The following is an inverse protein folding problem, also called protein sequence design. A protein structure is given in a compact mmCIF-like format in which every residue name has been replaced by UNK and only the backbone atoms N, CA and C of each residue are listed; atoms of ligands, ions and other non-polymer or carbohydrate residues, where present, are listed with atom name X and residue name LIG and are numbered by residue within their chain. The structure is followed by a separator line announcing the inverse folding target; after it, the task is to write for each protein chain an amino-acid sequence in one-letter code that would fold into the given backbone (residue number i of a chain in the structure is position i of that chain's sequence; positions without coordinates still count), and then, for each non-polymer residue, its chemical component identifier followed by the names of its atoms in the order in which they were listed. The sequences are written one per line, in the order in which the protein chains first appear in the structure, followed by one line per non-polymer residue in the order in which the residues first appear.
data_IF_384392637969
#
_entry.id   IF_384392637969
#
_cell.length_a   1.000
_cell.length_b   1.000
_cell.length_c   1.000
_cell.angle_alpha   90.00
_cell.angle_beta   90.00
_cell.angle_gamma   90.00
#
_symmetry.space_group_name_H-M   'P 1'
#
loop_
_entity.id
_entity.type
_entity.pdbx_description
1 polymer ?
#
# COMPACT_ATOMS: atom_id res chain seq x y z
N UNK A 1 29.85 15.76 39.81
CA UNK A 1 28.08 15.30 39.61
C UNK A 1 28.46 14.02 38.21
N UNK A 2 28.60 12.66 38.53
CA UNK A 2 28.59 11.91 37.12
C UNK A 2 27.28 11.94 36.30
N UNK A 3 27.50 12.42 35.37
CA UNK A 3 26.70 12.14 33.86
C UNK A 3 26.32 10.66 33.82
N UNK A 4 25.46 10.16 34.18
CA UNK A 4 25.09 8.71 33.92
C UNK A 4 25.09 8.88 32.28
N UNK A 5 25.58 8.92 31.26
CA UNK A 5 25.67 8.50 30.09
C UNK A 5 25.28 6.87 29.94
N UNK A 6 23.74 7.27 29.89
CA UNK A 6 22.85 5.25 29.47
C UNK A 6 23.54 5.61 27.90
N UNK A 7 24.33 4.12 28.10
CA UNK A 7 25.02 3.34 26.88
C UNK A 7 23.87 2.77 26.51
N UNK A 8 22.55 3.24 25.97
CA UNK A 8 21.89 2.64 24.82
C UNK A 8 22.46 2.34 23.84
N UNK A 9 22.62 0.99 23.50
CA UNK A 9 23.05 -0.31 22.57
C UNK A 9 21.65 -0.14 22.28
N UNK A 10 22.21 0.14 20.84
CA UNK A 10 21.07 -0.04 19.13
C UNK A 10 20.49 -1.55 19.60
N UNK A 11 19.19 -1.46 18.84
CA UNK A 11 18.39 -2.84 19.08
C UNK A 11 18.78 -3.49 18.03
N UNK A 12 19.09 -4.70 18.18
CA UNK A 12 19.72 -5.39 16.78
C UNK A 12 18.35 -5.72 16.20
N UNK A 13 16.97 -6.05 16.74
CA UNK A 13 16.06 -6.79 16.12
C UNK A 13 15.00 -5.67 16.54
N UNK A 14 13.89 -5.24 15.46
CA UNK A 14 12.70 -4.51 16.15
C UNK A 14 11.69 -5.52 16.73
N UNK A 15 11.21 -5.09 17.41
CA UNK A 15 9.61 -5.75 18.37
C UNK A 15 8.61 -6.42 17.36
N UNK A 16 8.50 -7.79 17.66
CA UNK A 16 7.80 -8.14 16.36
C UNK A 16 6.48 -9.17 17.53
N UNK A 17 5.16 -8.83 16.84
CA UNK A 17 4.41 -9.57 17.44
C UNK A 17 4.42 -11.31 16.91
N UNK A 18 4.56 -12.43 17.16
CA UNK A 18 4.56 -14.01 16.57
C UNK A 18 3.62 -14.08 15.82
N UNK A 19 2.35 -13.76 15.96
CA UNK A 19 1.26 -14.67 15.79
C UNK A 19 0.44 -13.33 14.81
N UNK A 20 1.23 -12.23 14.48
CA UNK A 20 0.42 -11.07 13.96
C UNK A 20 0.40 -11.27 11.82
N UNK A 21 -0.42 -10.97 11.50
CA UNK A 21 -0.39 -11.03 10.15
C UNK A 21 0.00 -10.16 9.53
N UNK A 22 0.13 -9.19 9.69
CA UNK A 22 1.12 -7.66 9.29
C UNK A 22 0.21 -7.41 7.53
N UNK A 23 -1.16 -7.31 7.41
CA UNK A 23 -1.58 -7.14 5.89
C UNK A 23 -1.08 -5.75 5.47
N UNK A 24 -0.90 -5.69 4.44
CA UNK A 24 -0.20 -4.34 3.66
C UNK A 24 -0.69 -4.00 2.08
N UNK A 25 -1.21 -3.55 2.05
CA UNK A 25 -1.71 -2.74 0.70
C UNK A 25 -1.17 -1.87 -0.31
N UNK A 26 -1.04 -1.56 -1.22
CA UNK A 26 -0.56 -0.77 -2.18
C UNK A 26 -1.39 0.91 -2.74
N UNK A 27 -0.82 1.77 -2.67
CA UNK A 27 -1.94 2.76 -3.14
C UNK A 27 -1.38 3.97 -4.01
N UNK A 28 -2.04 4.64 -4.83
CA UNK A 28 -1.38 5.78 -5.59
C UNK A 28 -1.87 6.78 -4.52
N UNK A 29 -0.39 7.86 -4.24
CA UNK A 29 -0.06 8.13 -3.14
C UNK A 29 0.07 9.93 -3.79
N UNK A 30 -0.20 10.96 -3.34
CA UNK A 30 0.10 12.38 -4.34
C UNK A 30 1.41 12.75 -3.95
N UNK A 31 2.30 12.55 -3.06
CA UNK A 31 3.47 13.79 -2.79
C UNK A 31 4.77 12.77 -2.81
N UNK A 32 5.28 13.39 -3.92
CA UNK A 32 7.10 12.65 -3.98
C UNK A 32 7.58 13.14 -3.06
N UNK A 33 8.39 11.82 -2.20
CA UNK A 33 9.16 12.14 -0.89
C UNK A 33 10.41 11.70 -1.62
N UNK A 34 11.76 11.88 -0.86
CA UNK A 34 12.87 11.78 -0.77
C UNK A 34 12.80 9.84 -1.20
N UNK A 35 12.24 9.33 -0.11
CA UNK A 35 12.32 7.90 -0.05
C UNK A 35 10.72 6.97 -1.28
N UNK A 36 10.07 8.07 -1.50
CA UNK A 36 8.91 7.45 -2.71
C UNK A 36 9.10 8.43 -3.63
N UNK A 37 9.88 8.59 -4.59
CA UNK A 37 10.47 9.64 -5.45
C UNK A 37 8.99 9.29 -6.71
N UNK A 38 8.60 7.99 -7.04
CA UNK A 38 7.30 7.75 -7.66
C UNK A 38 6.07 7.62 -6.27
N UNK A 39 5.09 8.21 -6.37
CA UNK A 39 4.11 8.16 -4.68
C UNK A 39 3.41 7.01 -5.42
N UNK A 40 3.67 5.27 -4.63
CA UNK A 40 3.46 4.51 -4.49
C UNK A 40 3.73 3.85 -3.41
N UNK A 41 2.78 4.03 -2.37
CA UNK A 41 2.92 4.03 -0.82
C UNK A 41 2.58 2.80 -0.41
N UNK A 42 3.53 1.89 0.54
CA UNK A 42 3.06 1.09 0.89
C UNK A 42 2.20 1.48 2.48
N UNK A 43 1.18 0.23 2.41
CA UNK A 43 0.02 0.58 4.29
C UNK A 43 -0.33 -0.17 4.38
N UNK A 44 -0.35 -1.07 6.00
CA UNK A 44 0.67 -0.07 6.86
C UNK A 44 2.63 -0.56 6.65
N UNK A 45 2.93 0.70 6.97
CA UNK A 45 4.87 0.07 6.69
C UNK A 45 5.39 -0.86 7.67
N UNK A 46 5.01 -2.07 7.43
CA UNK A 46 5.52 -3.35 8.47
C UNK A 46 6.92 -3.22 8.15
N UNK A 47 8.15 -2.51 8.33
CA UNK A 47 9.67 -2.74 8.25
C UNK A 47 10.01 -3.28 9.17
N UNK A 48 9.12 -3.37 10.39
CA UNK A 48 9.59 -4.59 11.56
C UNK A 48 9.16 -6.24 10.98
N UNK A 49 8.70 -6.30 10.33
CA UNK A 49 8.08 -7.27 9.60
C UNK A 49 9.18 -8.20 8.54
N UNK A 50 9.40 -7.34 7.56
CA UNK A 50 10.70 -7.41 6.86
C UNK A 50 12.02 -7.29 7.56
N UNK A 51 12.76 -6.82 8.36
CA UNK A 51 13.80 -6.66 8.60
C UNK A 51 13.86 -8.03 9.55
N UNK A 52 12.54 -8.50 10.32
CA UNK A 52 12.76 -9.68 11.14
C UNK A 52 12.53 -11.01 10.60
N UNK A 53 12.30 -10.82 9.12
CA UNK A 53 12.25 -11.94 8.02
C UNK A 53 10.60 -12.70 8.77
N UNK A 54 10.12 -11.96 8.77
CA UNK A 54 8.22 -12.31 9.23
C UNK A 54 7.91 -11.77 8.00
N UNK A 55 6.89 -12.89 7.44
CA UNK A 55 6.09 -13.03 6.11
C UNK A 55 5.08 -11.67 6.51
N UNK A 56 4.53 -11.33 5.41
CA UNK A 56 3.16 -10.02 5.60
C UNK A 56 2.93 -10.25 4.34
N UNK A 57 1.18 -10.41 4.86
CA UNK A 57 0.09 -10.57 3.55
C UNK A 57 0.08 -9.43 2.53
N UNK A 58 -0.08 -9.56 1.58
CA UNK A 58 -0.24 -8.60 0.38
C UNK A 58 -1.15 -8.80 0.19
N UNK A 59 -2.55 -7.10 0.53
CA UNK A 59 -3.90 -7.05 -0.13
C UNK A 59 -3.92 -6.85 -1.39
N UNK A 60 -4.32 -7.32 -2.27
CA UNK A 60 -4.54 -7.45 -3.87
C UNK A 60 -6.01 -6.36 -4.27
N UNK A 61 -6.21 -5.82 -5.04
CA UNK A 61 -7.56 -5.35 -5.03
C UNK A 61 -8.10 -6.46 -5.83
N UNK A 62 -9.15 -6.18 -6.02
CA UNK A 62 -10.20 -7.15 -7.25
C UNK A 62 -10.06 -6.36 -8.24
N UNK A 63 -9.63 -7.26 -9.13
CA UNK A 63 -8.89 -7.21 -10.61
C UNK A 63 -10.13 -6.68 -11.63
N UNK A 64 -11.00 -7.78 -11.21
CA UNK A 64 -12.80 -7.68 -11.74
C UNK A 64 -13.23 -6.84 -11.97
N UNK A 65 -13.39 -6.14 -10.60
CA UNK A 65 -14.07 -5.01 -10.35
C UNK A 65 -13.51 -3.85 -11.28
N UNK A 66 -11.99 -3.56 -11.14
CA UNK A 66 -10.89 -2.73 -11.76
C UNK A 66 -11.10 -3.02 -13.62
N UNK A 67 -11.89 -3.61 -13.93
CA UNK A 67 -12.09 -4.19 -15.50
C UNK A 67 -12.83 -3.05 -16.08
N UNK A 68 -13.90 -2.80 -15.14
CA UNK A 68 -15.38 -1.77 -15.08
C UNK A 68 -14.44 -0.66 -15.45
N UNK A 69 -13.47 -0.18 -14.62
CA UNK A 69 -13.03 0.96 -14.44
C UNK A 69 -11.81 1.12 -15.31
N UNK A 70 -10.83 0.45 -16.01
CA UNK A 70 -10.36 0.48 -16.77
C UNK A 70 -11.05 1.10 -18.07
N UNK A 71 -12.13 0.16 -18.42
CA UNK A 71 -12.82 0.49 -20.13
C UNK A 71 -13.13 1.83 -20.17
N UNK A 72 -13.95 2.13 -18.48
CA UNK A 72 -15.30 3.75 -18.55
C UNK A 72 -14.10 4.58 -18.54
N UNK A 73 -12.90 4.98 -17.82
CA UNK A 73 -11.87 5.47 -17.86
C UNK A 73 -10.88 5.70 -19.42
N UNK A 74 -10.53 4.65 -20.06
CA UNK A 74 -9.76 4.39 -21.31
C UNK A 74 -8.53 4.38 -20.44
N UNK A 75 -7.87 4.25 -19.11
CA UNK A 75 -6.68 3.92 -18.18
C UNK A 75 -6.62 2.87 -17.85
N UNK A 76 -5.18 2.22 -18.15
CA UNK A 76 -4.95 0.99 -17.70
C UNK A 76 -3.89 1.14 -16.83
N UNK A 77 -3.94 0.16 -15.30
CA UNK A 77 -2.49 -0.13 -14.63
C UNK A 77 -1.96 -1.18 -14.93
N UNK A 78 -0.18 -0.97 -15.23
CA UNK A 78 0.68 -2.34 -15.12
C UNK A 78 0.91 -2.32 -13.71
N UNK A 79 0.13 -3.28 -13.45
CA UNK A 79 -0.02 -4.04 -11.83
C UNK A 79 1.28 -4.81 -11.63
N UNK A 80 2.07 -5.05 -12.35
CA UNK A 80 3.73 -5.37 -12.61
C UNK A 80 4.16 -4.06 -12.23
N UNK A 81 4.57 -3.21 -12.83
CA UNK A 81 5.08 -1.80 -12.20
C UNK A 81 4.66 -1.09 -11.12
N UNK A 82 3.28 -1.09 -11.08
CA UNK A 82 2.87 -0.92 -9.71
C UNK A 82 3.14 -1.16 -8.29
N UNK A 83 3.29 -2.50 -8.23
CA UNK A 83 3.81 -3.32 -7.25
C UNK A 83 5.47 -3.34 -7.10
N UNK A 84 6.06 -3.42 -8.30
CA UNK A 84 7.65 -3.40 -7.64
C UNK A 84 7.78 -2.03 -7.47
N UNK A 85 7.48 -0.88 -8.05
CA UNK A 85 7.83 0.95 -6.80
C UNK A 85 7.42 0.91 -5.86
N UNK A 86 6.29 -0.07 -5.22
CA UNK A 86 6.21 -0.26 -4.08
C UNK A 86 6.53 -0.86 -3.53
N UNK A 87 7.18 -1.75 -3.48
CA UNK A 87 7.75 -3.10 -3.25
C UNK A 87 9.60 -2.37 -2.79
N UNK A 88 9.90 -1.43 -3.93
CA UNK A 88 11.16 -1.07 -3.86
C UNK A 88 10.66 0.04 -3.12
N UNK A 89 10.16 1.27 -3.03
CA UNK A 89 9.79 2.28 -1.72
C UNK A 89 9.97 1.36 -0.56
N UNK A 90 9.00 0.53 -0.21
CA UNK A 90 9.25 -0.21 1.08
C UNK A 90 10.29 -0.60 1.38
N UNK A 91 11.04 -0.58 0.83
CA UNK A 91 12.71 -1.13 0.81
C UNK A 91 13.43 -0.50 1.15
N UNK A 92 13.63 0.46 0.48
CA UNK A 92 14.10 2.01 0.11
C UNK A 92 13.97 2.44 1.88
N UNK A 93 12.74 2.70 2.18
CA UNK A 93 12.31 3.10 3.41
C UNK A 93 13.01 2.37 4.75
N UNK A 94 12.51 0.76 4.20
CA UNK A 94 12.95 0.39 5.42
C UNK A 94 14.93 -0.12 5.36
N UNK A 95 15.56 -0.30 4.37
CA UNK A 95 16.69 0.60 4.45
C UNK A 95 17.19 1.85 5.23
N UNK A 96 16.90 2.74 5.24
CA UNK A 96 16.83 4.17 5.85
C UNK A 96 16.38 3.81 7.03
N UNK A 97 15.29 3.35 7.79
CA UNK A 97 14.55 3.29 9.26
C UNK A 97 15.79 2.53 9.63
N UNK A 98 15.52 0.78 9.43
CA UNK A 98 16.60 -0.12 10.11
C UNK A 98 18.37 0.64 10.23
N UNK A 99 18.71 1.44 9.45
CA UNK A 99 19.95 2.01 9.65
C UNK A 99 19.70 3.35 10.78
N UNK A 100 19.19 4.18 10.74
CA UNK A 100 18.71 4.96 11.93
C UNK A 100 17.96 4.08 13.35
N UNK A 101 17.58 3.29 13.02
CA UNK A 101 17.59 2.80 14.52
C UNK A 101 18.64 2.10 15.35
N UNK A 102 19.38 0.83 14.35
CA UNK A 102 20.24 -0.39 14.62
C UNK A 102 21.66 0.35 14.10
N UNK A 103 21.79 1.65 13.23
CA UNK A 103 23.05 1.88 13.01
C UNK A 103 24.01 0.58 12.20
N UNK A 104 23.15 -0.29 11.55
CA UNK A 104 23.36 -1.17 10.46
C UNK A 104 22.55 -1.20 9.51
N UNK A 105 23.60 -1.61 8.38
CA UNK A 105 22.40 -1.96 6.93
C UNK A 105 21.88 -3.04 6.85
N UNK A 106 20.64 -2.97 6.58
CA UNK A 106 19.87 -4.08 5.95
C UNK A 106 20.11 -4.93 5.06
N UNK A 107 20.59 -5.94 5.36
CA UNK A 107 21.47 -6.87 4.42
C UNK A 107 20.20 -7.60 3.52
N UNK A 108 20.36 -7.82 2.04
CA UNK A 108 19.37 -8.19 0.40
C UNK A 108 19.10 -9.28 1.22
N UNK A 109 19.85 -10.57 1.63
CA UNK A 109 19.63 -11.97 2.19
C UNK A 109 17.93 -11.60 3.02
N UNK A 110 18.28 -10.46 3.91
CA UNK A 110 17.10 -10.78 4.84
C UNK A 110 15.62 -9.98 3.82
N UNK A 111 15.85 -9.42 2.97
CA UNK A 111 14.73 -8.68 1.99
C UNK A 111 14.17 -10.14 1.25
N UNK A 112 14.93 -10.75 0.75
CA UNK A 112 14.91 -11.93 -0.10
C UNK A 112 13.94 -12.77 0.60
N UNK A 113 14.68 -13.23 2.06
CA UNK A 113 14.08 -14.41 2.89
C UNK A 113 12.72 -13.95 3.42
N UNK A 114 12.69 -12.18 3.67
CA UNK A 114 10.82 -12.00 3.94
C UNK A 114 9.82 -12.07 2.63
N UNK A 115 10.46 -11.66 1.72
CA UNK A 115 9.48 -11.82 0.37
C UNK A 115 9.20 -13.36 0.08
N UNK A 116 10.34 -13.84 0.22
CA UNK A 116 9.76 -15.48 -0.11
C UNK A 116 9.42 -16.17 0.66
N UNK A 117 8.73 -15.44 1.70
CA UNK A 117 8.04 -16.09 3.27
C UNK A 117 6.47 -15.19 2.81
N UNK A 118 6.54 -14.16 2.48
CA UNK A 118 5.31 -13.45 2.27
C UNK A 118 4.73 -13.73 0.83
N UNK A 119 4.71 -13.86 0.04
CA UNK A 119 4.52 -14.43 -1.35
C UNK A 119 3.61 -16.03 -1.19
N UNK A 120 4.13 -17.32 -0.28
CA UNK A 120 3.29 -18.09 0.38
C UNK A 120 2.46 -17.92 1.34
N UNK A 121 2.01 -16.73 1.62
CA UNK A 121 1.11 -16.44 2.59
C UNK A 121 -0.13 -16.17 1.88
N UNK A 122 -1.61 -16.70 1.91
CA UNK A 122 -2.34 -16.54 1.12
C UNK A 122 -3.70 -16.45 2.41
N UNK A 123 -4.57 -15.53 2.52
CA UNK A 123 -6.15 -15.76 2.90
C UNK A 123 -6.65 -14.23 2.02
N UNK A 124 -8.09 -14.09 2.33
CA UNK A 124 -9.02 -13.03 1.88
C UNK A 124 -9.38 -12.39 3.00
N UNK A 125 -8.94 -11.01 2.62
CA UNK A 125 -9.93 -9.89 3.71
C UNK A 125 -11.00 -8.56 3.18
N UNK A 126 -12.00 -9.33 2.74
CA UNK A 126 -12.98 -8.90 1.82
C UNK A 126 -12.92 -7.15 1.88
N UNK A 127 -12.61 -6.93 3.13
CA UNK A 127 -12.88 -4.98 3.56
C UNK A 127 -11.96 -4.27 2.72
N UNK A 128 -10.45 -5.07 3.25
CA UNK A 128 -9.35 -4.50 2.61
C UNK A 128 -9.22 -4.67 1.32
N UNK A 129 -9.69 -5.52 0.23
CA UNK A 129 -9.39 -6.14 -0.96
C UNK A 129 -10.53 -5.11 -1.79
N UNK A 130 -11.82 -4.91 -0.78
CA UNK A 130 -12.94 -3.69 -1.30
C UNK A 130 -12.01 -2.19 -1.16
N UNK A 131 -11.91 -1.62 0.00
CA UNK A 131 -10.75 -0.59 0.03
C UNK A 131 -9.75 -0.31 -0.78
N UNK A 132 -8.95 -1.08 -0.80
CA UNK A 132 -7.94 -0.82 -1.94
C UNK A 132 -8.04 -0.65 -3.61
N UNK A 133 -9.30 -1.46 -3.57
CA UNK A 133 -9.76 -1.43 -4.86
C UNK A 133 -10.97 -0.23 -5.36
N UNK A 134 -11.78 0.46 -4.24
CA UNK A 134 -11.87 1.94 -4.51
C UNK A 134 -10.84 3.13 -4.55
N UNK A 135 -9.76 2.89 -4.01
CA UNK A 135 -8.52 3.77 -3.74
C UNK A 135 -8.28 3.98 -5.30
N UNK A 136 -7.89 2.98 -5.60
CA UNK A 136 -7.80 2.44 -7.26
C UNK A 136 -8.52 3.20 -8.21
N UNK A 137 -10.08 3.05 -8.09
CA UNK A 137 -10.61 3.59 -8.77
C UNK A 137 -10.94 4.94 -9.11
N UNK A 138 -11.19 5.34 -7.43
CA UNK A 138 -11.44 7.02 -7.65
C UNK A 138 -9.39 7.49 -7.96
N UNK A 139 -8.67 7.42 -8.02
CA UNK A 139 -7.21 7.61 -8.38
C UNK A 139 -7.40 7.97 -10.05
N UNK A 140 -7.80 6.89 -10.41
CA UNK A 140 -7.63 6.21 -11.87
C UNK A 140 -9.06 7.66 -12.59
N UNK A 141 -10.12 7.83 -11.96
CA UNK A 141 -11.50 8.40 -12.06
C UNK A 141 -10.91 10.17 -12.03
N UNK A 142 -10.00 10.71 -10.84
CA UNK A 142 -9.13 11.55 -10.45
C UNK A 142 -8.11 11.94 -11.66
N UNK A 143 -7.55 11.51 -12.48
CA UNK A 143 -6.61 11.63 -13.42
C UNK A 143 -7.26 11.41 -14.71
N UNK A 144 -8.57 10.68 -14.65
CA UNK A 144 -9.15 10.90 -16.04
C UNK A 144 -9.90 12.03 -16.28
N UNK A 145 -10.38 12.58 -14.88
CA UNK A 145 -10.88 14.29 -14.83
C UNK A 145 -9.85 15.50 -14.89
N UNK A 146 -8.87 15.04 -14.64
CA UNK A 146 -7.78 16.31 -14.70
C UNK A 146 -6.82 16.29 -16.31
N UNK A 147 -7.05 15.25 -16.65
CA UNK A 147 -6.98 15.13 -18.42
C UNK A 147 -8.07 15.17 -19.28
N UNK A 148 -8.92 15.37 -19.05
CA UNK A 148 -10.47 15.75 -20.08
C UNK A 148 -11.00 17.08 -19.73
N UNK A 149 -10.65 17.52 -18.17
CA UNK A 149 -11.44 18.74 -18.26
C UNK A 149 -9.64 20.01 -18.15
N UNK A 150 -10.56 20.46 -19.54
CA UNK A 150 -9.53 21.63 -19.90
C UNK A 150 -9.85 22.99 -19.59
N UNK A 151 -9.25 23.37 -18.91
CA UNK A 151 -9.47 24.51 -17.92
C UNK A 151 -8.03 26.02 -18.42
N UNK A 152 -8.06 27.06 -18.42
CA UNK A 152 -7.70 27.97 -18.66
C UNK A 152 -6.22 27.79 -17.96
N UNK A 153 -6.46 27.48 -16.53
CA UNK A 153 -5.19 27.15 -15.44
C UNK A 153 -5.27 25.55 -15.14
N UNK A 154 -4.48 25.08 -15.75
CA UNK A 154 -4.38 23.56 -15.40
C UNK A 154 -3.91 23.56 -14.36
N UNK A 155 -2.97 24.12 -13.10
CA UNK A 155 -2.76 23.78 -11.98
C UNK A 155 -3.66 23.82 -11.41
N UNK A 156 -4.67 24.60 -11.04
CA UNK A 156 -5.78 24.94 -10.85
C UNK A 156 -6.83 23.68 -10.64
N UNK A 157 -7.16 23.30 -11.67
CA UNK A 157 -7.83 22.20 -12.06
C UNK A 157 -7.01 21.09 -11.38
N UNK A 158 -6.04 20.70 -11.49
CA UNK A 158 -5.37 19.62 -11.14
C UNK A 158 -5.26 19.49 -9.21
N UNK A 159 -5.02 20.62 -9.12
CA UNK A 159 -4.83 20.49 -7.34
C UNK A 159 -6.48 20.57 -7.00
N UNK A 160 -7.66 20.76 -7.36
CA UNK A 160 -8.75 20.95 -6.99
C UNK A 160 -9.45 19.14 -7.35
N UNK A 161 -8.92 18.57 -8.15
CA UNK A 161 -9.00 17.15 -8.25
C UNK A 161 -8.67 15.94 -7.44
N UNK A 162 -7.65 16.51 -7.09
CA UNK A 162 -6.52 15.58 -5.87
C UNK A 162 -7.14 16.49 -5.01
N UNK A 163 -7.79 17.63 -4.22
CA UNK A 163 -8.30 17.59 -3.01
C UNK A 163 -9.25 16.96 -2.98
N UNK A 164 -10.37 16.57 -3.84
CA UNK A 164 -11.36 15.81 -4.12
C UNK A 164 -11.19 14.59 -3.92
N UNK A 165 -9.95 14.08 -4.55
CA UNK A 165 -9.78 12.62 -4.06
C UNK A 165 -9.32 12.35 -2.52
N UNK A 166 -8.75 13.41 -1.76
CA UNK A 166 -8.20 13.23 -0.96
C UNK A 166 -9.97 13.16 -0.05
N UNK A 167 -10.34 13.94 0.04
CA UNK A 167 -11.74 14.19 0.61
C UNK A 167 -12.40 12.97 0.29
N UNK A 168 -12.40 12.62 -0.10
CA UNK A 168 -13.08 11.31 -0.73
C UNK A 168 -12.66 9.96 -0.18
N UNK A 169 -11.38 10.13 -0.15
CA UNK A 169 -10.47 8.64 0.76
C UNK A 169 -10.94 9.22 2.49
N UNK A 170 -10.71 10.52 3.08
CA UNK A 170 -10.80 10.63 4.26
C UNK A 170 -11.83 10.36 4.72
N UNK A 171 -13.30 10.51 3.92
CA UNK A 171 -14.95 9.99 3.78
C UNK A 171 -14.60 8.78 4.17
N UNK A 172 -14.13 8.15 3.17
CA UNK A 172 -14.54 6.64 3.09
C UNK A 172 -13.69 5.60 4.47
N UNK A 173 -12.98 6.35 4.87
CA UNK A 173 -11.87 6.06 5.93
C UNK A 173 -12.85 6.16 7.35
N UNK A 174 -13.37 7.12 7.26
CA UNK A 174 -14.03 7.71 8.53
C UNK A 174 -15.91 7.02 8.22
N UNK A 175 -16.17 6.59 7.45
CA UNK A 175 -17.14 6.01 7.27
C UNK A 175 -17.07 4.42 7.21
N UNK A 176 -16.36 4.10 7.25
CA UNK A 176 -15.46 2.40 7.39
C UNK A 176 -14.93 2.10 9.19
N UNK A 177 -14.52 3.57 9.85
CA UNK A 177 -14.59 3.68 10.99
C UNK A 177 -15.48 3.45 11.92
N UNK A 178 -16.68 4.47 11.58
CA UNK A 178 -17.80 4.91 12.36
C UNK A 178 -18.82 3.75 12.25
N UNK A 179 -19.22 2.97 10.95
CA UNK A 179 -19.81 1.89 11.01
C UNK A 179 -19.44 0.96 11.32
N UNK A 180 -17.90 0.63 12.21
CA UNK A 180 -17.39 0.01 12.86
C UNK A 180 -17.45 -1.88 12.62
N UNK A 181 -17.83 -1.69 10.84
CA UNK A 181 -17.97 -2.99 10.63
C UNK A 181 -16.61 -3.70 9.55
N UNK A 182 -16.21 -5.01 9.74
CA UNK A 182 -15.15 -5.39 8.74
C UNK A 182 -15.99 -6.64 8.49
N UNK A 183 -15.45 -7.27 7.26
CA UNK A 183 -16.01 -8.17 6.30
C UNK A 183 -14.62 -9.05 6.56
N UNK A 184 -14.04 -10.69 6.81
CA UNK A 184 -13.10 -11.56 6.65
C UNK A 184 -13.86 -12.71 5.88
N UNK A 185 -12.37 -13.25 4.95
CA UNK A 185 -13.18 -14.86 5.10
C UNK A 185 -12.86 -15.78 6.37
N UNK A 186 -13.92 -16.88 6.49
CA UNK A 186 -14.06 -17.86 7.98
C UNK A 186 -14.03 -18.86 6.80
N UNK A 187 -13.17 -19.95 6.56
CA UNK A 187 -13.59 -21.13 5.90
C UNK A 187 -13.95 -20.73 4.65
N UNK A 188 -15.28 -21.08 4.05
CA UNK A 188 -15.89 -20.87 2.73
C UNK A 188 -17.06 -19.52 2.66
N UNK A 189 -17.24 -19.35 4.11
CA UNK A 189 -17.69 -17.89 4.48
C UNK A 189 -17.52 -16.36 4.80
N UNK A 190 -18.06 -15.65 4.32
CA UNK A 190 -17.36 -14.46 5.11
C UNK A 190 -18.63 -14.19 6.71
N UNK A 191 -17.52 -13.97 7.34
CA UNK A 191 -17.92 -13.32 9.07
C UNK A 191 -17.23 -11.73 9.22
N UNK A 192 -19.00 -11.43 9.79
CA UNK A 192 -18.39 -9.48 9.63
C UNK A 192 -17.98 -9.48 11.11
N UNK A 193 -16.98 -8.86 11.55
CA UNK A 193 -16.68 -8.81 12.90
C UNK A 193 -16.35 -6.88 13.13
N UNK A 194 -16.04 -6.36 14.01
CA UNK A 194 -15.95 -5.06 14.40
C UNK A 194 -14.41 -4.70 14.27
N UNK A 195 -14.45 -3.40 13.93
CA UNK A 195 -13.38 -2.65 13.87
C UNK A 195 -12.83 -2.50 15.46
N UNK A 196 -13.30 -1.98 16.60
CA UNK A 196 -13.22 -1.75 17.62
C UNK A 196 -14.49 -1.87 18.87
N UNK A 197 -14.11 -1.72 20.05
CA UNK A 197 -15.44 -1.55 21.21
C UNK A 197 -15.20 -0.49 21.48
N UNK A 198 -16.47 -0.41 22.26
CA UNK A 198 -16.47 1.32 23.05
C UNK A 198 -17.13 0.72 24.67
N UNK A 199 -15.62 0.98 25.38
CA UNK A 199 -16.28 0.65 27.20
C UNK A 199 -15.87 1.97 27.74
N UNK A 200 -16.45 2.74 28.31
CA UNK A 200 -16.52 4.20 28.91
C UNK A 200 -15.91 5.20 28.17
N UNK A 201 -16.99 5.41 27.10
CA UNK A 201 -16.74 6.52 25.56
C UNK A 201 -14.91 6.28 25.77
N UNK A 202 -14.65 5.66 25.36
CA UNK A 202 -13.72 5.00 24.41
C UNK A 202 -13.32 3.64 23.73
N UNK A 203 -12.40 3.93 22.85
CA UNK A 203 -12.75 3.26 21.31
C UNK A 203 -11.75 2.24 21.78
N UNK A 204 -11.39 0.84 21.93
CA UNK A 204 -10.47 0.15 21.94
C UNK A 204 -10.30 -1.18 20.50
N UNK A 205 -9.23 -0.43 19.81
CA UNK A 205 -9.33 -1.58 18.73
C UNK A 205 -9.22 -2.76 18.77
N UNK A 206 -10.24 -3.22 18.22
CA UNK A 206 -9.92 -4.85 17.63
C UNK A 206 -9.22 -5.68 17.19
N UNK A 207 -9.16 -7.06 17.77
CA UNK A 207 -7.47 -7.97 17.46
C UNK A 207 -8.66 -9.10 16.57
N UNK A 208 -8.46 -8.70 15.17
CA UNK A 208 -9.39 -10.15 14.58
C UNK A 208 -8.22 -11.31 14.34
N UNK A 209 -8.57 -12.07 14.47
CA UNK A 209 -8.16 -13.50 13.45
C UNK A 209 -8.62 -13.96 12.52
N UNK A 210 -7.91 -14.26 11.33
CA UNK A 210 -8.33 -15.16 10.18
C UNK A 210 -7.26 -16.45 9.99
N UNK A 211 -8.12 -17.15 9.23
CA UNK A 211 -7.43 -18.37 8.78
C UNK A 211 -6.35 -18.38 7.42
N UNK A 212 -5.29 -18.30 7.35
CA UNK A 212 -4.14 -18.22 6.61
C UNK A 212 -3.76 -19.63 6.15
N UNK A 213 -3.21 -19.62 4.77
CA UNK A 213 -2.70 -20.54 4.20
C UNK A 213 -1.37 -20.50 3.55
N UNK A 214 -0.63 -21.63 4.45
CA UNK A 214 0.76 -20.92 4.18
C UNK A 214 1.10 -22.25 3.34
N UNK A 215 1.50 -21.85 2.06
CA UNK A 215 1.69 -22.66 0.77
C UNK A 215 3.29 -23.47 1.19
N UNK A 216 4.02 -22.93 1.52
CA UNK A 216 5.57 -23.49 2.25
C UNK A 216 5.11 -24.78 2.94
N UNK A 217 4.17 -24.73 3.79
CA UNK A 217 4.54 -25.03 4.84
C UNK A 217 3.22 -26.16 4.94
N UNK A 218 2.30 -26.07 4.04
CA UNK A 218 1.13 -26.99 3.22
C UNK A 218 0.35 -26.91 4.38
N UNK A 219 0.14 -25.46 5.37
CA UNK A 219 -0.71 -25.59 6.62
C UNK A 219 -1.86 -24.87 6.60
N UNK A 220 -2.69 -24.50 7.14
CA UNK A 220 -3.58 -23.84 7.51
C UNK A 220 -3.11 -22.87 9.03
N UNK A 221 -2.76 -21.72 9.19
CA UNK A 221 -2.72 -20.93 10.51
C UNK A 221 -3.43 -19.90 11.06
N UNK A 222 -4.23 -20.06 12.43
CA UNK A 222 -4.28 -18.61 12.82
C UNK A 222 -3.52 -17.69 12.72
N UNK A 223 -3.98 -16.52 12.43
CA UNK A 223 -2.81 -15.08 12.54
C UNK A 223 -4.03 -13.97 12.18
N UNK A 224 -3.49 -13.23 13.62
CA UNK A 224 -4.34 -11.79 13.73
C UNK A 224 -3.78 -10.56 13.60
N UNK A 225 -4.47 -9.90 13.46
CA UNK A 225 -4.29 -8.23 12.90
C UNK A 225 -4.93 -7.33 13.78
N UNK A 226 -4.96 -6.27 13.96
CA UNK A 226 -5.52 -4.57 14.34
C UNK A 226 -6.50 -3.68 13.13
N UNK A 227 -7.58 -3.99 12.21
CA UNK A 227 -8.14 -3.88 10.82
C UNK A 227 -7.59 -1.91 11.46
N UNK A 228 -8.46 -1.98 12.14
CA UNK A 228 -9.02 -0.56 13.07
C UNK A 228 -7.23 0.42 12.52
N UNK A 229 -6.11 0.07 12.90
CA UNK A 229 -5.24 0.88 12.60
C UNK A 229 -5.07 1.21 10.87
N UNK A 230 -5.24 0.20 10.21
CA UNK A 230 -4.86 0.43 8.53
C UNK A 230 -5.42 0.90 8.10
N UNK A 231 -7.38 1.59 8.45
CA UNK A 231 -7.87 2.60 8.51
C UNK A 231 -7.30 3.74 8.90
N UNK A 232 -6.88 4.15 10.23
CA UNK A 232 -6.04 4.67 11.05
C UNK A 232 -4.91 5.88 9.81
N UNK A 233 -4.10 4.85 9.49
CA UNK A 233 -2.87 5.24 8.78
C UNK A 233 -3.43 5.62 7.30
N UNK A 234 -4.38 4.97 6.76
CA UNK A 234 -4.50 5.53 5.49
C UNK A 234 -5.46 6.92 5.68
N UNK A 235 -6.41 6.88 6.57
CA UNK A 235 -6.76 8.29 7.27
C UNK A 235 -5.99 9.31 7.38
N UNK A 236 -4.93 9.25 7.68
CA UNK A 236 -3.51 9.91 8.60
C UNK A 236 -3.14 10.49 6.82
N UNK A 237 -2.51 9.50 6.35
CA UNK A 237 -1.58 9.90 4.81
C UNK A 237 -2.80 10.46 3.83
N UNK A 238 -4.29 10.31 3.94
CA UNK A 238 -4.99 11.40 3.09
C UNK A 238 -5.21 13.17 3.52
N UNK A 239 -5.34 12.79 4.86
CA UNK A 239 -5.47 14.04 5.63
C UNK A 239 -3.92 14.78 5.70
N UNK A 240 -3.05 14.23 5.44
CA UNK A 240 -1.62 14.93 5.54
C UNK A 240 -1.22 15.14 3.84
N UNK A 241 -1.73 14.38 2.93
CA UNK A 241 -1.75 14.71 1.29
C UNK A 241 -2.48 16.20 1.26
N UNK A 242 -4.01 16.15 1.33
CA UNK A 242 -4.64 17.43 1.55
C UNK A 242 -4.06 18.68 2.08
N UNK A 243 -3.46 18.25 3.36
CA UNK A 243 -3.10 19.33 4.36
C UNK A 243 -1.81 20.02 3.37
N UNK A 244 -1.12 19.05 2.67
CA UNK A 244 -0.22 19.55 2.15
C UNK A 244 -0.35 20.59 0.73
N UNK A 245 -1.25 19.29 0.46
CA UNK A 245 -1.96 20.19 -1.38
C UNK A 245 -2.47 21.86 -0.94
N UNK A 246 -3.19 22.32 0.20
CA UNK A 246 -3.30 23.58 0.76
C UNK A 246 -1.62 24.05 1.01
N UNK A 247 -0.73 23.94 1.99
CA UNK A 247 0.21 24.62 1.91
C UNK A 247 1.32 24.98 1.06
N UNK A 248 1.59 24.05 0.08
CA UNK A 248 2.26 24.15 -1.10
C UNK A 248 1.78 23.51 -2.85
N UNK A 249 0.71 24.56 -2.97
CA UNK A 249 0.09 23.90 -3.96
C UNK A 249 0.89 23.77 -5.85
N UNK A 250 1.67 24.42 -6.00
CA UNK A 250 2.31 24.66 -7.23
C UNK A 250 3.54 24.00 -7.30
N UNK A 251 4.77 23.52 -7.08
CA UNK A 251 5.72 23.45 -7.07
C UNK A 251 6.21 21.64 -7.71
N UNK A 252 4.98 20.50 -7.98
CA UNK A 252 5.74 19.55 -8.33
C UNK A 252 3.89 18.35 -8.27
N UNK A 253 3.18 19.01 -8.72
CA UNK A 253 1.52 17.77 -8.75
C UNK A 253 1.45 17.46 -10.41
N UNK A 254 2.71 16.60 -10.88
CA UNK A 254 3.01 16.63 -12.14
C UNK A 254 2.08 14.91 -11.85
N UNK A 255 1.28 14.92 -12.88
CA UNK A 255 0.37 13.56 -13.34
C UNK A 255 1.47 12.81 -14.12
N UNK A 256 2.30 13.11 -14.80
CA UNK A 256 3.07 12.31 -15.50
C UNK A 256 4.10 11.45 -15.05
N UNK A 257 4.51 11.33 -13.47
CA UNK A 257 4.79 10.22 -12.68
C UNK A 257 5.10 8.97 -13.81
N UNK A 258 3.42 8.85 -13.16
CA UNK A 258 2.84 7.35 -13.29
C UNK A 258 2.86 7.28 -14.73
N UNK A 259 2.73 8.53 -15.69
CA UNK A 259 2.50 8.16 -17.50
C UNK A 259 4.06 7.50 -17.73
N UNK A 260 4.91 8.07 -17.29
CA UNK A 260 6.32 8.29 -17.79
C UNK A 260 7.30 7.25 -17.42
N UNK A 261 6.45 6.41 -16.13
CA UNK A 261 7.18 5.30 -15.54
C UNK A 261 5.91 4.15 -16.15
N UNK A 262 5.20 4.21 -17.06
CA UNK A 262 4.17 2.99 -17.26
C UNK A 262 3.57 2.24 -16.83
N UNK A 263 3.31 2.82 -15.15
CA UNK A 263 2.48 2.57 -14.14
C UNK A 263 0.84 2.74 -15.23
N UNK A 264 0.58 3.96 -15.87
CA UNK A 264 -0.68 4.10 -16.11
C UNK A 264 -0.60 4.35 -17.46
N UNK A 265 -1.52 3.23 -18.27
CA UNK A 265 -1.04 3.60 -19.64
C UNK A 265 -2.38 4.15 -20.52
N UNK A 266 -2.50 5.13 -21.05
CA UNK A 266 -4.10 5.26 -21.95
C UNK A 266 -3.78 3.91 -23.19
N UNK A 267 -5.32 4.12 -23.86
CA UNK A 267 -6.07 3.05 -24.86
C UNK A 267 -5.50 3.29 -25.98
N UNK A 268 -4.60 4.77 -26.63
CA UNK A 268 -3.87 4.73 -27.96
C UNK A 268 -2.45 4.32 -27.26
N UNK A 269 -2.25 4.31 -26.62
CA UNK A 269 -0.95 3.36 -26.45
C UNK A 269 -0.66 1.87 -26.38
N UNK A 270 -1.90 1.57 -26.19
CA UNK A 270 -1.60 0.06 -25.68
C UNK A 270 -1.79 -1.00 -26.69
N UNK A 271 -2.15 -0.19 -28.61
CA UNK A 271 -1.34 -0.86 -29.28
C UNK A 271 -0.07 -2.11 -29.35
N UNK A 272 0.42 -2.14 -28.66
CA UNK A 272 2.50 -2.57 -28.62
C UNK A 272 2.00 -3.71 -27.23
N UNK A 273 1.18 -3.78 -26.66
CA UNK A 273 0.95 -4.48 -25.42
C UNK A 273 -0.37 -5.67 -25.71
N UNK A 274 -0.15 -6.52 -25.95
CA UNK A 274 -1.18 -7.71 -26.27
C UNK A 274 -1.93 -7.62 -24.67
N UNK A 275 -3.43 -6.74 -25.19
CA UNK A 275 -4.62 -6.68 -24.71
C UNK A 275 -4.57 -7.73 -23.47
N UNK A 276 -4.67 -9.19 -23.49
CA UNK A 276 -4.83 -10.37 -23.29
C UNK A 276 -3.73 -10.11 -21.96
N UNK A 277 -2.51 -9.85 -22.33
CA UNK A 277 -1.53 -9.87 -21.38
C UNK A 277 -1.67 -8.89 -20.25
N UNK A 278 -2.44 -7.59 -20.43
CA UNK A 278 -2.60 -6.67 -19.47
C UNK A 278 -3.89 -7.30 -18.62
N UNK A 279 -4.50 -7.87 -18.91
CA UNK A 279 -6.06 -8.95 -18.72
C UNK A 279 -5.45 -9.87 -17.43
N UNK A 280 -4.89 -10.48 -18.26
CA UNK A 280 -3.57 -12.17 -17.27
C UNK A 280 -3.04 -11.57 -16.39
N UNK A 281 -2.65 -10.26 -16.34
CA UNK A 281 -1.44 -10.00 -14.77
C UNK A 281 -2.29 -10.03 -13.77
N UNK A 282 -3.17 -11.17 -13.49
CA UNK A 282 -3.75 -12.29 -11.96
C UNK A 282 -2.00 -12.22 -11.92
N UNK A 283 -1.93 -11.05 -10.77
CA UNK A 283 -0.17 -11.65 -10.03
C UNK A 283 -0.49 -12.61 -9.16
N UNK A 284 0.22 -13.83 -9.28
CA UNK A 284 0.58 -14.58 -8.83
C UNK A 284 1.95 -13.84 -8.21
N UNK A 285 2.57 -13.65 -7.29
CA UNK A 285 3.52 -12.93 -6.63
C UNK A 285 4.79 -14.06 -6.32
N UNK A 286 4.63 -15.21 -6.99
CA UNK A 286 5.31 -16.20 -6.90
C UNK A 286 6.29 -16.00 -8.13
N UNK A 287 5.79 -15.25 -9.31
CA UNK A 287 6.33 -14.81 -10.65
C UNK A 287 7.01 -13.74 -10.60
N UNK A 288 7.32 -12.64 -9.42
CA UNK A 288 8.78 -12.23 -9.29
C UNK A 288 9.73 -12.61 -8.34
N UNK A 289 10.89 -12.45 -9.24
CA UNK A 289 12.18 -12.74 -8.74
C UNK A 289 12.73 -11.44 -8.08
N UNK A 290 12.92 -11.02 -6.91
CA UNK A 290 13.58 -10.02 -6.62
C UNK A 290 15.09 -9.92 -6.91
N UNK A 291 15.64 -10.17 -7.92
CA UNK A 291 17.15 -10.48 -8.50
C UNK A 291 17.59 -9.50 -7.88
N UNK A 292 19.08 -9.65 -7.23
CA UNK A 292 20.27 -7.92 -7.19
C UNK A 292 20.02 -7.07 -7.72
N UNK A 293 20.15 -7.61 -9.29
CA UNK A 293 20.15 -6.99 -10.40
C UNK A 293 19.42 -6.10 -10.64
N UNK A 294 18.16 -5.45 -9.75
CA UNK A 294 17.30 -4.69 -10.01
C UNK A 294 17.79 -3.14 -9.22
N UNK A 295 18.92 -3.33 -8.39
CA UNK A 295 19.17 -2.30 -7.50
C UNK A 295 20.11 -1.49 -8.01
N UNK A 296 21.48 -1.81 -9.40
CA UNK A 296 22.38 -1.26 -9.73
C UNK A 296 21.36 -0.31 -11.38
N UNK A 297 20.31 0.05 -11.67
CA UNK A 297 19.72 0.13 -13.07
C UNK A 297 19.26 1.44 -12.51
N UNK A 298 19.16 1.85 -11.40
CA UNK A 298 18.72 3.27 -10.98
C UNK A 298 19.41 4.42 -10.30
N UNK A 299 21.33 3.97 -10.80
CA UNK A 299 21.76 4.79 -10.20
C UNK A 299 22.56 5.12 -11.88
N UNK A 300 21.98 6.03 -12.71
CA UNK A 300 22.51 6.60 -13.54
C UNK A 300 21.76 8.06 -13.94
#
# INVERSE_FOLDING_TARGET
MSSKRFFFNPPTKLKVFKNDLAPLGFFFDLIPTKNFKIPIMPVPMRIDKLTNRQPTLFILPDFNSLKNIFQKYHLFINFKQFFLIGLTNLISYAKVKYKEITKRNLKDEIIIQWFEKSKNIITEIYSLTGTFTFIISEFLKTLYFINTEKTKDENSNTLKHFIQYCDTMINHCEEKIENNTFIIKKGDTEEEVKLYKEKNNKCYPEIVSVDVDNLLLNKKEKRSFIPYLIYDDLFDCFSYNKKKLFENPINDLSINYWFENRIINKDSTIDNFKIEELYLNQINLSFYSISSDCYEKNKN
#
